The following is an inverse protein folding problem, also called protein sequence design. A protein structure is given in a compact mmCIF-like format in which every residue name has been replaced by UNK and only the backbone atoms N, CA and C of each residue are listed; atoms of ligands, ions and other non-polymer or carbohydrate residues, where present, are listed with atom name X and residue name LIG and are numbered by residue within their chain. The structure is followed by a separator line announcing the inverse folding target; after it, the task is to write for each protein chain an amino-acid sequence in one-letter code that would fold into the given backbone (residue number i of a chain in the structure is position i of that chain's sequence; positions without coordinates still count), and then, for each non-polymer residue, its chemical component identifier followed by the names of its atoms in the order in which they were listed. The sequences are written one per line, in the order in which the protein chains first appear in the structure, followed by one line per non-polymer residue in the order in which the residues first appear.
data_IF_098421187514
#
_entry.id   IF_098421187514
#
_cell.length_a   1.000
_cell.length_b   1.000
_cell.length_c   1.000
_cell.angle_alpha   90.00
_cell.angle_beta   90.00
_cell.angle_gamma   90.00
#
_symmetry.space_group_name_H-M   'P 1'
#
loop_
_entity.id
_entity.type
_entity.pdbx_description
1 polymer ?
#
# COMPACT_ATOMS: atom_id res chain seq x y z
N UNK A 1 -5.15 -13.72 -2.19
CA UNK A 1 -4.72 -13.96 -1.03
C UNK A 1 -4.00 -12.95 -0.28
N UNK A 2 -4.42 -13.18 1.31
CA UNK A 2 -3.43 -12.31 2.31
C UNK A 2 -1.72 -13.40 1.93
N UNK A 3 -1.71 -14.52 1.76
CA UNK A 3 -0.99 -15.15 0.85
C UNK A 3 -0.08 -14.49 -0.29
N UNK A 4 -0.87 -14.71 -1.06
CA UNK A 4 -0.24 -14.00 -2.33
C UNK A 4 0.44 -12.61 -2.44
N UNK A 5 -0.82 -11.36 -1.71
CA UNK A 5 -0.37 -10.00 -1.28
C UNK A 5 1.24 -10.52 -0.60
N UNK A 6 1.45 -11.17 0.46
CA UNK A 6 2.83 -11.37 1.07
C UNK A 6 3.57 -11.21 0.09
N UNK A 7 3.77 -12.64 -0.83
CA UNK A 7 4.72 -13.09 -1.92
C UNK A 7 5.00 -11.71 -2.34
N UNK A 8 4.11 -10.55 -3.27
CA UNK A 8 4.56 -9.70 -3.80
C UNK A 8 4.74 -8.41 -3.03
N UNK A 9 4.25 -8.13 -1.95
CA UNK A 9 4.18 -7.03 -0.70
C UNK A 9 3.29 -5.86 -1.41
N UNK A 10 3.16 -5.04 -0.22
CA UNK A 10 1.56 -4.10 -0.60
C UNK A 10 1.86 -2.85 -1.16
N UNK A 11 3.56 -2.79 -1.53
CA UNK A 11 3.95 -1.98 -2.72
C UNK A 11 4.07 -2.07 -4.17
N UNK A 12 4.08 -3.30 -4.18
CA UNK A 12 3.84 -4.08 -5.45
C UNK A 12 2.26 -3.93 -5.92
N UNK A 13 1.84 -4.71 -4.90
CA UNK A 13 0.45 -4.72 -5.25
C UNK A 13 -0.12 -3.25 -5.40
N UNK A 14 -0.13 -2.28 -4.36
CA UNK A 14 -0.61 -0.76 -5.04
C UNK A 14 -0.55 -0.76 -6.30
N UNK A 15 1.20 -0.24 -6.89
CA UNK A 15 1.39 -0.41 -8.14
C UNK A 15 0.60 -1.14 -8.98
N UNK A 16 0.62 -2.11 -9.34
CA UNK A 16 -0.31 -3.21 -9.72
C UNK A 16 -1.88 -2.84 -10.01
N UNK A 17 -2.44 -2.82 -8.88
CA UNK A 17 -4.32 -1.88 -9.14
C UNK A 17 -4.28 -1.08 -9.49
N UNK A 18 -3.24 0.51 -9.39
CA UNK A 18 -3.48 1.53 -9.47
C UNK A 18 -3.53 1.57 -11.59
N UNK A 19 -2.10 1.24 -11.78
CA UNK A 19 -2.10 0.66 -13.15
C UNK A 19 -3.00 -0.03 -13.64
N UNK A 20 -3.79 -1.17 -13.28
CA UNK A 20 -4.84 -2.31 -13.91
C UNK A 20 -5.94 -1.30 -14.24
N UNK A 21 -6.28 -0.64 -13.60
CA UNK A 21 -7.75 0.24 -13.04
C UNK A 21 -7.79 1.44 -13.87
N UNK A 22 -6.65 2.05 -14.56
CA UNK A 22 -6.40 3.42 -14.37
C UNK A 22 -7.19 4.36 -13.50
N UNK A 23 -7.25 4.24 -12.47
CA UNK A 23 -7.84 4.44 -11.20
C UNK A 23 -7.06 5.72 -10.55
N UNK A 24 -7.23 7.00 -10.22
CA UNK A 24 -6.61 7.74 -8.95
C UNK A 24 -7.09 6.96 -8.07
N UNK A 25 -5.71 5.52 -7.85
CA UNK A 25 -6.06 5.02 -6.67
C UNK A 25 -5.73 5.63 -5.52
N UNK A 26 -6.44 6.06 -4.57
CA UNK A 26 -5.53 6.95 -3.66
C UNK A 26 -4.61 5.83 -2.70
N UNK A 27 -4.00 7.20 -2.00
CA UNK A 27 -2.34 6.67 -0.98
C UNK A 27 -2.82 5.28 0.25
N UNK A 28 -4.10 5.79 0.53
CA UNK A 28 -4.84 5.06 1.77
C UNK A 28 -4.41 3.40 1.34
N UNK A 29 -4.83 2.96 -0.02
CA UNK A 29 -4.64 1.70 -0.43
C UNK A 29 -3.52 1.10 -0.29
N UNK A 30 -2.32 1.43 0.01
CA UNK A 30 -1.12 1.02 0.39
C UNK A 30 -1.13 0.55 1.88
N UNK A 31 -1.95 1.98 2.79
CA UNK A 31 -1.95 1.64 4.24
C UNK A 31 -2.40 0.65 4.37
N UNK A 32 -3.83 0.83 3.49
CA UNK A 32 -4.73 -0.96 3.79
C UNK A 32 -4.08 -2.44 3.59
N UNK A 33 -3.39 -2.44 2.33
CA UNK A 33 -2.15 -3.29 2.26
C UNK A 33 -1.61 -3.55 2.74
N UNK A 34 -0.30 -3.11 3.34
CA UNK A 34 -0.02 -2.84 4.52
C UNK A 34 -0.42 -3.30 5.83
N UNK A 35 -1.63 -2.82 6.18
CA UNK A 35 -2.78 -2.93 7.29
C UNK A 35 -2.72 -4.74 7.22
N UNK A 36 -3.31 -4.89 5.68
CA UNK A 36 -3.29 -6.72 6.27
C UNK A 36 -2.38 -7.57 6.10
N UNK A 37 -1.28 -7.25 5.87
CA UNK A 37 -0.28 -7.69 6.02
C UNK A 37 0.43 -8.43 7.24
N UNK A 38 0.59 -7.03 8.40
CA UNK A 38 0.89 -6.85 9.56
C UNK A 38 -0.37 -7.45 10.59
N UNK A 39 -1.47 -8.16 9.84
CA UNK A 39 -2.54 -8.29 10.29
C UNK A 39 -3.59 -7.09 11.36
N UNK A 40 -3.53 -5.92 10.96
CA UNK A 40 -3.72 -4.95 11.78
C UNK A 40 -4.60 -3.77 10.87
N UNK A 41 -5.25 -3.14 11.79
CA UNK A 41 -5.69 -1.65 11.33
C UNK A 41 -5.07 -0.96 10.66
N UNK A 42 -5.02 -0.80 9.58
CA UNK A 42 -3.96 0.65 8.82
C UNK A 42 -3.87 1.67 9.49
N UNK A 43 -4.94 2.40 9.85
CA UNK A 43 -4.84 3.28 11.30
C UNK A 43 -4.20 3.14 12.47
N UNK A 44 -3.49 1.75 12.93
CA UNK A 44 -2.84 1.76 13.56
C UNK A 44 -1.34 1.22 13.41
N UNK A 45 -1.20 1.96 12.21
CA UNK A 45 0.31 1.59 12.12
C UNK A 45 1.14 2.14 12.87
N UNK A 46 0.83 2.99 13.26
CA UNK A 46 2.06 4.44 14.01
C UNK A 46 2.66 5.52 12.67
N UNK A 47 2.76 6.47 13.14
CA UNK A 47 3.02 7.69 12.89
C UNK A 47 4.09 7.47 11.57
N UNK A 48 5.57 6.92 12.09
CA UNK A 48 6.55 7.03 11.30
C UNK A 48 5.82 5.84 10.10
N UNK A 49 5.33 4.80 10.29
CA UNK A 49 5.08 3.80 9.26
C UNK A 49 4.13 4.24 8.28
N UNK A 50 3.03 5.21 8.97
CA UNK A 50 2.28 5.61 7.97
C UNK A 50 3.04 6.69 7.34
N UNK A 51 4.25 7.86 7.83
CA UNK A 51 4.61 8.43 7.08
C UNK A 51 5.75 7.92 6.15
N UNK A 52 6.21 6.46 6.85
CA UNK A 52 7.33 5.95 5.46
C UNK A 52 6.38 5.33 3.79
N UNK A 53 5.18 5.07 4.55
CA UNK A 53 4.47 4.78 3.35
C UNK A 53 3.53 5.61 2.44
N UNK A 54 3.32 7.02 2.85
CA UNK A 54 3.32 8.68 2.29
C UNK A 54 4.24 8.36 1.37
N UNK A 55 5.68 8.89 2.01
CA UNK A 55 6.97 8.79 0.97
C UNK A 55 6.64 7.83 -0.22
N UNK A 56 6.56 6.55 0.27
CA UNK A 56 6.47 5.07 -0.29
C UNK A 56 5.44 5.65 -1.75
N UNK A 57 4.32 6.08 -1.72
CA UNK A 57 2.96 6.92 -2.63
C UNK A 57 3.78 7.85 -3.40
N UNK A 58 4.76 8.71 -3.10
CA UNK A 58 4.72 10.29 -3.21
C UNK A 58 6.25 9.53 -4.70
N UNK A 59 7.18 8.29 -4.16
CA UNK A 59 7.84 7.83 -4.94
C UNK A 59 7.41 7.02 -5.95
N UNK A 60 6.82 6.41 -5.63
CA UNK A 60 5.74 5.22 -6.48
C UNK A 60 5.11 6.30 -8.01
N UNK A 61 4.22 7.17 -7.35
CA UNK A 61 3.36 8.05 -8.38
C UNK A 61 4.32 8.91 -9.16
N UNK A 62 5.56 8.95 -9.50
CA UNK A 62 6.44 9.76 -10.27
C UNK A 62 7.28 8.73 -11.34
N UNK A 63 6.79 7.53 -11.15
CA UNK A 63 7.36 6.33 -12.08
C UNK A 63 6.11 5.98 -13.38
#
# INVERSE_FOLDING_TARGET
TIEELGEIGAAQAYVWIRDRLKLDVSERLLFRLEGALVQRHWMCLGEAKQQALRERVFMLSRQ
#
